data_IF_822514241151
#
_entry.id   IF_822514241151
#
_cell.length_a   1.000
_cell.length_b   1.000
_cell.length_c   1.000
_cell.angle_alpha   90.00
_cell.angle_beta   90.00
_cell.angle_gamma   90.00
#
_symmetry.space_group_name_H-M   'P 1'
#
loop_
_entity.id
_entity.type
_entity.pdbx_description
1 polymer ?
#
# COMPACT_ATOMS: atom_id res chain seq x y z
N UNK A 1 38.32 55.52 -8.16
CA UNK A 1 37.74 54.17 -8.08
C UNK A 1 37.18 53.51 -7.85
N UNK A 2 36.10 54.30 -7.16
CA UNK A 2 34.43 53.75 -7.08
C UNK A 2 33.61 53.79 -7.62
N UNK A 3 33.55 54.93 -8.78
CA UNK A 3 32.34 54.72 -9.45
C UNK A 3 32.54 53.83 -10.36
N UNK A 4 33.45 53.02 -10.82
CA UNK A 4 33.45 51.50 -11.93
C UNK A 4 32.53 50.92 -10.99
N UNK A 5 32.58 50.57 -10.04
CA UNK A 5 32.33 49.47 -8.75
C UNK A 5 30.54 49.57 -9.56
N UNK A 6 30.85 50.63 -8.73
CA UNK A 6 28.70 50.65 -8.77
C UNK A 6 28.43 50.74 -10.29
N UNK A 7 28.41 51.50 -11.19
CA UNK A 7 28.27 50.67 -12.64
C UNK A 7 28.26 49.44 -12.74
N UNK A 8 29.05 48.61 -12.64
CA UNK A 8 28.85 47.48 -12.62
C UNK A 8 28.31 46.41 -12.25
N UNK A 9 28.20 46.90 -10.42
CA UNK A 9 26.87 46.49 -9.77
C UNK A 9 25.20 46.85 -10.23
N UNK A 10 25.35 48.12 -10.80
CA UNK A 10 23.72 48.51 -11.27
C UNK A 10 23.65 47.47 -12.60
N UNK A 11 24.45 47.46 -13.54
CA UNK A 11 24.56 46.64 -14.81
C UNK A 11 24.12 45.29 -14.49
N UNK A 12 24.51 44.50 -13.52
CA UNK A 12 24.34 43.20 -13.17
C UNK A 12 23.15 43.31 -12.56
N UNK A 13 22.50 43.98 -11.04
CA UNK A 13 21.31 43.82 -10.50
C UNK A 13 19.96 44.10 -11.97
N UNK A 14 20.70 45.17 -13.05
CA UNK A 14 19.26 45.25 -13.95
C UNK A 14 19.55 44.22 -14.62
N UNK A 15 20.26 43.40 -14.98
CA UNK A 15 20.08 42.32 -16.02
C UNK A 15 19.34 40.98 -15.58
N UNK A 16 19.80 41.07 -14.11
CA UNK A 16 19.11 40.07 -13.13
C UNK A 16 17.57 40.50 -13.03
N UNK A 17 17.35 41.84 -12.74
CA UNK A 17 15.88 41.55 -12.49
C UNK A 17 15.29 41.52 -14.47
N UNK A 18 15.86 42.05 -15.00
CA UNK A 18 15.28 41.60 -16.33
C UNK A 18 15.05 40.06 -17.29
N UNK A 19 16.27 39.33 -16.46
CA UNK A 19 15.94 37.75 -16.38
C UNK A 19 14.63 37.13 -15.53
N UNK A 20 14.72 37.91 -14.22
CA UNK A 20 13.77 37.58 -13.44
C UNK A 20 12.06 37.85 -14.46
N UNK A 21 12.01 38.91 -14.53
CA UNK A 21 11.29 39.70 -15.51
C UNK A 21 10.33 38.16 -16.98
N UNK A 22 11.92 38.09 -17.39
CA UNK A 22 11.16 37.45 -18.51
C UNK A 22 10.76 36.30 -18.15
N UNK A 23 11.51 35.13 -16.79
CA UNK A 23 11.14 33.81 -16.29
C UNK A 23 9.78 34.15 -15.51
N UNK A 24 9.50 35.38 -15.06
CA UNK A 24 7.99 35.47 -15.16
C UNK A 24 7.59 35.98 -16.11
N UNK A 25 6.98 36.15 -16.65
CA UNK A 25 6.55 36.25 -18.10
C UNK A 25 6.45 34.94 -18.46
N UNK A 26 7.58 34.50 -18.91
CA UNK A 26 7.40 32.96 -19.15
C UNK A 26 6.46 31.96 -18.51
N UNK A 27 6.49 31.65 -17.70
CA UNK A 27 5.86 31.12 -16.40
C UNK A 27 4.11 31.67 -16.04
N UNK A 28 3.84 33.06 -16.69
CA UNK A 28 2.84 34.00 -16.81
C UNK A 28 2.10 33.47 -18.32
N UNK A 29 2.76 33.44 -19.08
CA UNK A 29 2.42 32.98 -20.38
C UNK A 29 2.06 31.23 -20.56
N UNK A 30 2.44 30.28 -20.28
CA UNK A 30 2.40 29.12 -19.82
C UNK A 30 0.68 28.83 -19.21
N UNK A 31 0.76 29.48 -17.99
CA UNK A 31 -0.72 29.67 -17.13
C UNK A 31 -1.60 30.35 -17.61
N UNK A 32 -1.41 31.44 -18.61
CA UNK A 32 -3.09 31.72 -19.68
C UNK A 32 -3.25 30.58 -20.51
N UNK A 33 -2.35 29.67 -20.87
CA UNK A 33 -2.75 28.94 -22.14
C UNK A 33 -3.24 27.74 -21.33
N UNK A 34 -3.13 27.55 -20.32
CA UNK A 34 -3.45 26.90 -19.17
C UNK A 34 -5.26 26.59 -18.87
N UNK A 35 -5.80 27.82 -18.72
CA UNK A 35 -7.09 28.42 -17.78
C UNK A 35 -7.98 28.13 -18.91
N UNK A 36 -7.83 27.51 -20.16
CA UNK A 36 -9.21 27.87 -21.29
C UNK A 36 -9.63 26.18 -21.95
N UNK A 37 -8.75 24.77 -20.83
CA UNK A 37 -8.91 23.10 -21.27
C UNK A 37 -8.23 22.94 -20.02
N UNK A 38 -8.82 22.75 -19.33
CA UNK A 38 -8.78 22.21 -17.67
C UNK A 38 -9.48 20.98 -18.31
N UNK A 39 -8.25 19.89 -17.91
CA UNK A 39 -8.51 18.46 -17.99
C UNK A 39 -8.34 17.78 -19.80
N UNK A 40 -8.62 19.12 -20.71
CA UNK A 40 -8.96 18.69 -22.07
C UNK A 40 -7.56 18.73 -23.01
N UNK A 41 -6.04 18.80 -21.87
CA UNK A 41 -4.90 19.10 -22.81
C UNK A 41 -4.27 17.51 -22.59
N UNK A 42 -5.07 16.32 -22.27
CA UNK A 42 -4.67 14.97 -22.16
C UNK A 42 -4.99 14.60 -23.32
N UNK A 43 -6.08 15.14 -23.84
CA UNK A 43 -6.74 14.50 -25.54
C UNK A 43 -5.78 14.61 -26.52
N UNK A 44 -4.91 15.87 -26.34
CA UNK A 44 -4.11 16.33 -26.98
C UNK A 44 -3.01 15.02 -27.38
N UNK A 45 -2.37 14.27 -25.90
CA UNK A 45 -1.41 13.90 -25.52
C UNK A 45 -2.26 12.00 -25.93
N UNK A 46 -3.63 11.66 -25.89
CA UNK A 46 -4.48 10.95 -26.14
C UNK A 46 -4.15 10.70 -27.82
N UNK A 47 -4.54 11.92 -28.43
CA UNK A 47 -4.77 11.64 -30.01
C UNK A 47 -3.17 11.57 -30.58
N UNK A 48 -2.32 12.42 -29.83
CA UNK A 48 -0.42 12.05 -30.05
C UNK A 48 -0.55 10.71 -30.34
N UNK A 49 -0.90 9.86 -29.38
CA UNK A 49 -0.84 8.36 -29.01
C UNK A 49 -1.31 7.37 -30.28
N UNK A 50 -2.44 7.84 -30.32
CA UNK A 50 -3.15 7.15 -31.58
C UNK A 50 -2.40 7.46 -33.04
N UNK A 51 -2.08 9.06 -33.05
CA UNK A 51 -1.53 9.15 -34.67
C UNK A 51 -0.46 9.02 -34.87
N UNK A 52 -0.07 7.89 -35.63
CA UNK A 52 0.96 6.80 -35.71
C UNK A 52 2.80 7.57 -37.01
N UNK A 53 1.77 9.01 -37.92
CA UNK A 53 2.26 8.86 -38.97
C UNK A 53 2.85 10.61 -38.64
N UNK A 54 1.87 11.39 -37.34
CA UNK A 54 2.57 12.59 -36.70
C UNK A 54 1.91 13.36 -37.73
N UNK A 55 0.60 13.37 -38.85
CA UNK A 55 0.20 14.14 -39.61
C UNK A 55 -0.67 15.06 -39.10
N UNK A 56 -0.69 15.02 -37.22
CA UNK A 56 -2.05 15.66 -36.81
C UNK A 56 -3.48 15.68 -37.09
N UNK A 57 -3.53 14.31 -37.83
CA UNK A 57 -5.35 13.92 -37.65
C UNK A 57 -5.25 12.41 -38.22
N UNK A 58 -6.38 12.06 -37.71
CA UNK A 58 -6.74 10.87 -37.70
C UNK A 58 -7.14 9.73 -38.71
N UNK A 59 -6.57 8.67 -39.34
CA UNK A 59 -7.16 8.21 -40.22
C UNK A 59 -8.21 6.46 -39.60
N UNK A 60 -8.94 6.65 -40.16
CA UNK A 60 -9.77 5.32 -40.03
C UNK A 60 -8.86 4.53 -39.09
N UNK A 61 -8.07 3.88 -39.87
CA UNK A 61 -7.21 2.70 -39.67
C UNK A 61 -6.47 2.81 -38.29
N UNK A 62 -6.23 4.19 -37.68
CA UNK A 62 -5.36 4.38 -36.88
C UNK A 62 -6.41 4.66 -35.84
N UNK A 63 -7.50 5.32 -36.05
CA UNK A 63 -8.88 4.62 -35.05
C UNK A 63 -9.27 3.86 -34.70
N UNK A 64 -9.42 2.95 -35.42
CA UNK A 64 -9.78 1.87 -35.42
C UNK A 64 -8.63 0.75 -34.53
N UNK A 65 -7.51 0.76 -34.79
CA UNK A 65 -6.52 0.45 -34.01
C UNK A 65 -6.09 0.78 -32.52
N UNK A 66 -6.31 2.57 -32.36
CA UNK A 66 -6.96 2.82 -30.95
C UNK A 66 -7.76 2.55 -30.53
N UNK A 67 -9.19 2.51 -30.76
CA UNK A 67 -10.17 2.50 -30.00
C UNK A 67 -10.76 1.59 -29.91
N UNK A 68 -10.60 0.37 -30.64
CA UNK A 68 -11.08 -1.03 -30.79
C UNK A 68 -10.82 -1.73 -29.30
N UNK A 69 -11.99 -1.91 -28.74
CA UNK A 69 -12.20 -2.34 -27.57
C UNK A 69 -12.92 -3.91 -27.41
N UNK A 70 -13.60 -4.30 -28.23
CA UNK A 70 -14.96 -5.43 -28.21
C UNK A 70 -16.28 -4.89 -27.97
N UNK A 71 -16.02 -4.30 -27.75
CA UNK A 71 -17.42 -3.61 -27.27
C UNK A 71 -18.90 -2.91 -28.60
N UNK A 72 -17.39 -2.05 -29.07
CA UNK A 72 -18.09 -1.84 -30.64
C UNK A 72 -17.81 -2.59 -31.72
N UNK A 73 -18.67 -2.73 -32.76
CA UNK A 73 -17.84 -3.65 -34.08
C UNK A 73 -17.23 -2.65 -34.85
N UNK A 74 -16.34 -3.33 -35.59
CA UNK A 74 -15.58 -2.15 -36.32
C UNK A 74 -16.56 -1.29 -37.12
N UNK A 75 -18.20 -1.82 -37.96
CA UNK A 75 -19.13 -0.94 -38.47
C UNK A 75 -19.52 0.01 -37.81
N UNK A 76 -19.55 -0.75 -36.77
CA UNK A 76 -20.37 0.72 -35.03
C UNK A 76 -19.44 1.68 -34.94
N UNK A 77 -18.08 1.12 -34.78
CA UNK A 77 -16.69 2.76 -34.80
C UNK A 77 -16.96 3.22 -35.46
N UNK A 78 -16.70 2.29 -37.38
CA UNK A 78 -16.86 3.10 -38.23
C UNK A 78 -17.92 3.89 -38.42
N UNK A 79 -19.28 4.08 -37.94
CA UNK A 79 -19.94 4.78 -38.06
C UNK A 79 -19.87 5.88 -36.87
N UNK A 80 -19.16 5.45 -35.92
CA UNK A 80 -19.08 6.99 -34.66
C UNK A 80 -17.86 7.45 -35.36
N UNK A 81 -16.51 6.94 -36.61
CA UNK A 81 -15.96 7.99 -37.04
C UNK A 81 -16.31 9.06 -37.64
N UNK A 82 -17.50 8.60 -38.29
CA UNK A 82 -18.08 9.44 -39.59
C UNK A 82 -19.02 10.29 -38.55
N UNK A 83 -19.81 9.33 -37.79
CA UNK A 83 -20.01 10.78 -36.75
C UNK A 83 -19.64 12.06 -36.42
N UNK A 84 -18.47 11.68 -36.06
CA UNK A 84 -17.54 13.41 -35.40
C UNK A 84 -16.92 13.79 -36.67
N UNK A 85 -16.53 13.23 -37.49
CA UNK A 85 -15.98 13.96 -39.20
C UNK A 85 -16.72 14.86 -39.48
N UNK A 86 -17.97 14.49 -39.67
CA UNK A 86 -19.35 15.15 -40.04
C UNK A 86 -19.10 14.58 -41.27
N UNK A 87 -18.86 13.58 -41.57
CA UNK A 87 -18.76 12.94 -43.53
C UNK A 87 -17.99 13.38 -44.31
N UNK A 88 -16.83 14.49 -43.99
CA UNK A 88 -16.47 15.31 -44.85
C UNK A 88 -14.81 15.15 -45.27
N UNK A 89 -13.91 14.11 -45.08
CA UNK A 89 -12.49 14.37 -45.24
C UNK A 89 -11.71 12.53 -44.98
N UNK A 90 -12.64 11.52 -44.19
CA UNK A 90 -11.99 10.40 -43.96
C UNK A 90 -10.69 10.75 -43.11
N UNK A 91 -10.64 11.91 -42.06
CA UNK A 91 -9.50 12.27 -41.48
C UNK A 91 -10.09 13.49 -40.30
N UNK A 92 -10.27 12.75 -39.20
CA UNK A 92 -10.57 13.35 -38.13
C UNK A 92 -9.63 14.20 -37.56
N UNK A 93 -10.05 15.40 -37.65
CA UNK A 93 -8.65 16.62 -36.45
C UNK A 93 -9.71 16.84 -35.16
N UNK A 94 -8.04 16.40 -34.24
CA UNK A 94 -8.13 16.40 -33.07
C UNK A 94 -8.86 17.68 -32.33
N UNK A 95 -9.20 18.80 -32.73
CA UNK A 95 -9.45 19.29 -31.98
C UNK A 95 -11.61 18.68 -32.28
N UNK A 96 -11.76 18.24 -32.84
CA UNK A 96 -13.51 18.48 -32.98
C UNK A 96 -13.58 16.50 -32.38
N UNK A 97 -12.53 15.89 -32.33
CA UNK A 97 -12.51 15.19 -31.46
C UNK A 97 -12.33 15.05 -29.61
N UNK A 98 -12.06 16.12 -29.66
CA UNK A 98 -11.72 16.35 -28.44
C UNK A 98 -13.15 17.28 -27.60
N UNK A 99 -13.53 17.64 -28.99
CA UNK A 99 -15.05 18.61 -28.56
C UNK A 99 -15.82 17.35 -28.92
N UNK A 100 -15.83 16.44 -28.99
CA UNK A 100 -17.01 15.20 -29.02
C UNK A 100 -16.61 14.55 -27.56
N UNK A 101 -15.56 13.75 -27.00
CA UNK A 101 -15.25 13.28 -26.18
C UNK A 101 -15.42 13.70 -24.66
N UNK A 102 -15.22 15.61 -25.35
CA UNK A 102 -16.08 16.44 -23.77
C UNK A 102 -17.08 16.15 -23.28
N UNK A 103 -18.32 15.73 -23.90
CA UNK A 103 -19.37 15.77 -23.97
C UNK A 103 -19.58 14.54 -23.22
N UNK A 104 -18.97 13.55 -23.37
CA UNK A 104 -19.37 12.25 -22.63
C UNK A 104 -18.14 11.76 -22.30
N UNK A 105 -17.26 12.03 -21.18
CA UNK A 105 -16.47 11.88 -20.29
C UNK A 105 -17.16 11.31 -18.65
N UNK A 106 -18.11 12.51 -18.81
CA UNK A 106 -19.41 12.66 -17.57
C UNK A 106 -18.09 12.52 -15.79
N UNK A 107 -18.13 11.90 -15.03
CA UNK A 107 -17.83 12.10 -13.94
C UNK A 107 -15.66 11.56 -14.35
N UNK A 108 -15.44 11.54 -15.75
CA UNK A 108 -13.79 11.34 -15.62
C UNK A 108 -13.30 12.61 -16.39
N UNK A 109 -14.32 13.49 -16.64
CA UNK A 109 -13.79 14.88 -16.62
C UNK A 109 -12.97 15.48 -15.14
N UNK A 110 -13.68 15.07 -14.12
CA UNK A 110 -12.99 15.50 -12.63
C UNK A 110 -11.98 14.95 -12.61
N UNK A 111 -11.84 13.47 -13.24
CA UNK A 111 -10.13 12.77 -12.99
C UNK A 111 -9.26 13.10 -13.27
N UNK A 112 -9.50 13.48 -14.96
CA UNK A 112 -8.53 13.97 -15.72
C UNK A 112 -8.25 15.32 -15.63
N UNK A 113 -8.95 16.23 -15.06
CA UNK A 113 -8.19 17.89 -14.49
C UNK A 113 -8.13 17.12 -13.31
N UNK A 114 -8.08 16.62 -12.23
CA UNK A 114 -7.51 16.70 -11.04
C UNK A 114 -5.93 15.89 -11.41
N UNK A 115 -5.81 15.07 -12.84
CA UNK A 115 -4.58 14.75 -13.14
C UNK A 115 -3.98 15.23 -13.43
N UNK A 116 -4.32 16.18 -14.37
CA UNK A 116 -3.35 17.74 -14.76
C UNK A 116 -3.07 18.99 -14.05
N UNK A 117 -3.63 18.95 -13.10
CA UNK A 117 -3.58 19.44 -11.95
C UNK A 117 -2.36 19.21 -11.03
N UNK A 118 -2.66 17.83 -11.14
CA UNK A 118 -1.54 17.11 -10.30
C UNK A 118 -0.06 17.05 -10.91
N UNK A 119 -0.33 17.05 -12.19
CA UNK A 119 0.96 17.08 -13.17
C UNK A 119 2.01 18.02 -12.95
N UNK A 120 0.97 19.38 -13.28
CA UNK A 120 1.77 20.72 -13.12
C UNK A 120 2.57 20.99 -11.67
N UNK A 121 1.71 20.15 -10.14
CA UNK A 121 1.83 20.38 -8.89
C UNK A 121 3.11 19.51 -8.57
N UNK A 122 3.43 18.33 -9.39
CA UNK A 122 4.78 17.66 -9.36
C UNK A 122 5.83 18.21 -10.46
N UNK A 123 5.43 18.66 -11.27
CA UNK A 123 6.62 19.75 -12.24
C UNK A 123 6.80 21.28 -11.41
N UNK A 124 6.42 21.48 -11.53
CA UNK A 124 6.58 22.98 -10.42
C UNK A 124 6.79 22.31 -8.80
N UNK A 125 7.23 21.38 -8.14
CA UNK A 125 7.78 21.09 -7.45
C UNK A 125 9.56 20.54 -7.68
N UNK A 126 8.92 19.55 -8.55
CA UNK A 126 10.22 19.04 -9.05
C UNK A 126 11.36 20.21 -9.62
N UNK A 127 10.78 21.38 -10.51
CA UNK A 127 11.41 22.08 -10.68
C UNK A 127 12.68 23.00 -9.83
N UNK A 128 11.16 23.57 -8.88
CA UNK A 128 12.12 24.30 -7.12
C UNK A 128 13.16 23.05 -7.08
N UNK A 129 12.62 21.89 -6.26
CA UNK A 129 13.76 20.70 -6.01
C UNK A 129 14.89 20.76 -6.60
N UNK A 130 14.73 20.63 -7.75
CA UNK A 130 16.11 20.85 -8.15
C UNK A 130 16.55 21.84 -8.49
N UNK A 131 16.58 23.11 -8.36
CA UNK A 131 17.01 24.39 -8.24
C UNK A 131 17.70 24.13 -6.49
N UNK A 132 16.91 23.99 -5.75
CA UNK A 132 17.60 24.35 -4.14
C UNK A 132 18.16 22.96 -3.71
N UNK A 133 18.62 22.02 -4.17
CA UNK A 133 19.01 20.80 -3.64
C UNK A 133 20.87 20.78 -3.78
N UNK A 134 21.17 21.66 -4.59
CA UNK A 134 22.35 21.35 -4.50
C UNK A 134 22.95 22.11 -3.30
N UNK A 135 21.99 23.43 -2.98
CA UNK A 135 22.46 24.30 -2.13
C UNK A 135 21.93 24.22 -0.91
N UNK A 136 21.21 23.04 -0.47
CA UNK A 136 20.24 22.48 0.39
C UNK A 136 21.37 22.36 1.37
N UNK A 137 20.77 21.95 2.73
CA UNK A 137 21.41 21.06 4.01
C UNK A 137 21.69 19.63 3.61
N UNK A 138 22.06 18.88 4.64
CA UNK A 138 22.15 17.48 4.00
C UNK A 138 20.63 16.47 4.70
N UNK A 139 19.81 17.76 5.72
CA UNK A 139 18.59 17.53 5.91
C UNK A 139 17.41 17.89 4.83
N UNK A 140 17.85 19.39 4.34
CA UNK A 140 17.39 19.70 2.92
C UNK A 140 17.17 18.48 1.92
N UNK A 141 18.17 18.02 1.69
CA UNK A 141 18.43 16.94 0.48
C UNK A 141 17.83 15.54 0.97
N UNK A 142 18.24 15.51 2.25
CA UNK A 142 17.67 14.13 2.14
C UNK A 142 15.85 13.98 2.37
N UNK A 143 14.98 15.28 2.90
CA UNK A 143 13.75 15.48 2.75
C UNK A 143 13.60 15.35 0.98
N UNK A 144 13.81 16.06 0.24
CA UNK A 144 14.21 16.25 -1.14
C UNK A 144 13.89 14.72 -1.71
N UNK A 145 15.06 13.79 -1.13
CA UNK A 145 15.22 12.58 -1.69
C UNK A 145 13.89 11.58 -1.16
N UNK A 146 13.63 11.67 -0.16
CA UNK A 146 11.94 11.20 0.47
C UNK A 146 10.82 11.32 -0.33
N UNK A 147 10.69 12.49 -0.32
CA UNK A 147 9.41 13.43 -0.93
C UNK A 147 9.21 13.13 -2.21
N UNK A 148 10.18 12.90 -3.25
CA UNK A 148 10.49 12.24 -4.27
C UNK A 148 9.92 10.94 -4.57
N UNK A 149 10.95 10.45 -3.44
CA UNK A 149 9.92 8.57 -3.49
C UNK A 149 9.14 8.36 -2.94
N UNK A 150 8.31 8.78 -1.89
CA UNK A 150 7.14 9.07 -1.83
C UNK A 150 6.17 9.52 -2.30
N UNK A 151 6.05 10.78 -3.35
CA UNK A 151 5.55 10.76 -4.23
C UNK A 151 5.26 9.68 -5.41
N UNK A 152 6.40 8.93 -5.68
CA UNK A 152 6.26 8.05 -6.88
C UNK A 152 5.36 6.77 -6.27
N UNK A 153 5.81 6.01 -4.83
CA UNK A 153 5.17 5.32 -4.25
C UNK A 153 3.67 5.71 -4.27
N UNK A 154 3.13 6.84 -4.08
CA UNK A 154 1.61 7.37 -4.12
C UNK A 154 0.91 7.16 -5.36
N UNK A 155 1.46 7.39 -6.22
CA UNK A 155 1.16 7.44 -7.48
C UNK A 155 1.33 5.91 -8.22
N UNK A 156 1.98 5.01 -8.03
CA UNK A 156 2.42 3.61 -8.20
C UNK A 156 0.85 2.90 -7.32
N UNK A 157 0.27 3.17 -5.99
CA UNK A 157 -0.53 2.81 -5.90
C UNK A 157 -2.15 3.24 -5.87
N UNK A 158 -1.91 4.53 -6.64
CA UNK A 158 -3.37 5.16 -7.42
C UNK A 158 -3.54 4.07 -8.83
N UNK A 159 -2.08 3.99 -9.35
CA UNK A 159 -2.29 2.94 -10.68
C UNK A 159 -2.71 1.84 -10.60
N UNK A 160 -2.30 0.97 -9.18
CA UNK A 160 -2.47 -0.20 -9.00
C UNK A 160 -3.72 -0.31 -9.30
N UNK A 161 -5.02 0.58 -8.48
CA UNK A 161 -6.28 0.63 -8.08
C UNK A 161 -7.30 0.41 -9.27
N UNK A 162 -6.69 1.61 -10.41
CA UNK A 162 -7.12 1.79 -11.62
C UNK A 162 -7.13 0.72 -12.10
N UNK A 163 -5.74 -0.02 -12.28
CA UNK A 163 -5.47 -1.25 -13.18
C UNK A 163 -6.64 -2.60 -12.45
N UNK A 164 -6.27 -2.58 -11.41
CA UNK A 164 -8.01 -3.64 -11.03
C UNK A 164 -9.39 -3.11 -11.05
N UNK A 165 -9.64 -1.84 -11.29
CA UNK A 165 -11.15 -1.13 -11.78
C UNK A 165 -11.31 -1.74 -13.29
N UNK A 166 -9.85 -1.48 -14.09
CA UNK A 166 -10.04 -1.97 -15.14
C UNK A 166 -9.89 -3.19 -15.84
N UNK A 167 -9.40 -4.55 -15.35
CA UNK A 167 -9.75 -5.83 -14.99
C UNK A 167 -11.27 -6.42 -14.87
N UNK A 168 -11.96 -5.49 -13.77
CA UNK A 168 -13.21 -6.05 -13.25
C UNK A 168 -14.38 -5.25 -14.42
N UNK A 169 -14.22 -4.33 -14.73
CA UNK A 169 -14.67 -4.06 -16.12
C UNK A 169 -14.35 -4.77 -17.36
N UNK A 170 -13.27 -5.27 -17.92
CA UNK A 170 -13.37 -6.30 -18.96
C UNK A 170 -14.20 -7.77 -18.61
N UNK A 171 -13.95 -7.91 -17.57
CA UNK A 171 -14.51 -9.31 -16.89
C UNK A 171 -16.14 -9.06 -16.89
N UNK A 172 -16.52 -8.14 -17.27
CA UNK A 172 -17.75 -7.92 -16.97
C UNK A 172 -18.50 -7.78 -19.03
N UNK A 173 -17.42 -7.23 -19.47
CA UNK A 173 -17.90 -7.59 -21.13
C UNK A 173 -17.09 -8.10 -21.66
N UNK A 174 -16.86 -8.86 -21.20
CA UNK A 174 -16.67 -10.53 -22.16
C UNK A 174 -17.93 -11.42 -22.91
N UNK A 175 -18.22 -11.83 -23.88
CA UNK A 175 -19.21 -12.80 -24.42
C UNK A 175 -19.38 -13.97 -23.74
N UNK A 176 -21.05 -13.82 -22.66
CA UNK A 176 -21.33 -14.89 -22.41
C UNK A 176 -21.23 -16.20 -22.81
N UNK A 177 -20.85 -17.74 -22.15
CA UNK A 177 -20.42 -18.98 -23.14
C UNK A 177 -22.23 -18.92 -23.02
N UNK A 178 -22.31 -19.40 -24.76
CA UNK A 178 -23.53 -19.84 -25.06
C UNK A 178 -24.50 -20.78 -24.25
N UNK A 179 -25.56 -21.09 -23.98
CA UNK A 179 -26.29 -21.78 -23.08
C UNK A 179 -26.06 -23.47 -24.05
N UNK A 180 -25.72 -24.44 -22.89
CA UNK A 180 -26.03 -25.66 -23.31
C UNK A 180 -27.14 -26.12 -22.65
N UNK A 181 -28.07 -26.77 -22.60
CA UNK A 181 -29.40 -27.12 -21.88
C UNK A 181 -29.29 -28.02 -20.74
N UNK A 182 -29.96 -27.72 -19.78
CA UNK A 182 -30.79 -28.93 -18.60
C UNK A 182 -30.83 -29.98 -18.86
N UNK A 183 -30.69 -30.84 -17.66
CA UNK A 183 -31.79 -31.39 -17.03
C UNK A 183 -32.26 -31.69 -15.38
N UNK A 184 -33.21 -30.78 -14.92
CA UNK A 184 -33.53 -31.18 -13.50
C UNK A 184 -33.34 -31.50 -12.76
N UNK A 185 -33.11 -31.38 -11.35
CA UNK A 185 -33.89 -31.48 -10.49
C UNK A 185 -32.70 -31.58 -9.12
N UNK A 186 -32.58 -30.24 -8.18
CA UNK A 186 -33.30 -30.33 -6.78
C UNK A 186 -33.15 -28.63 -6.42
N UNK A 187 -34.24 -27.81 -5.95
CA UNK A 187 -33.81 -26.72 -5.41
C UNK A 187 -33.41 -26.75 -3.97
N UNK A 188 -31.82 -26.21 -3.77
CA UNK A 188 -31.44 -25.61 -2.69
C UNK A 188 -31.79 -23.88 -2.37
N UNK A 189 -32.36 -23.19 -1.75
CA UNK A 189 -32.01 -21.57 -1.68
C UNK A 189 -30.70 -20.98 -1.37
N UNK A 190 -30.31 -20.21 -1.35
CA UNK A 190 -29.66 -18.96 -0.98
C UNK A 190 -28.32 -19.32 -0.68
N UNK A 191 -27.44 -18.39 -1.42
CA UNK A 191 -26.85 -17.28 -1.16
C UNK A 191 -25.75 -17.13 -1.90
N UNK A 192 -25.65 -15.48 -2.83
CA UNK A 192 -24.60 -15.01 -3.36
C UNK A 192 -23.51 -14.61 -2.56
N UNK A 193 -21.95 -15.57 -3.21
CA UNK A 193 -21.10 -14.58 -3.73
C UNK A 193 -19.95 -15.35 -3.57
N UNK A 194 -19.95 -16.03 -4.80
CA UNK A 194 -18.71 -16.84 -4.91
C UNK A 194 -17.76 -15.59 -5.54
N UNK A 195 -16.69 -14.97 -4.93
CA UNK A 195 -14.85 -14.70 -5.54
C UNK A 195 -14.63 -15.48 -5.88
N UNK A 196 -14.13 -16.12 -7.50
CA UNK A 196 -13.32 -16.89 -7.61
C UNK A 196 -11.96 -16.27 -7.94
N UNK A 197 -10.75 -16.41 -7.54
CA UNK A 197 -9.62 -16.30 -7.94
C UNK A 197 -9.24 -17.57 -8.53
N UNK A 198 -9.42 -17.50 -9.55
CA UNK A 198 -8.67 -18.69 -10.73
C UNK A 198 -7.11 -17.94 -11.12
N UNK A 199 -6.12 -18.03 -10.58
CA UNK A 199 -4.43 -17.84 -10.97
C UNK A 199 -4.13 -19.11 -11.86
N UNK A 200 -4.65 -18.48 -13.59
CA UNK A 200 -4.28 -19.33 -14.68
C UNK A 200 -2.83 -18.70 -15.36
N UNK A 201 -1.73 -19.33 -14.42
CA UNK A 201 -0.47 -19.41 -14.80
C UNK A 201 0.00 -20.56 -15.69
N UNK A 202 0.11 -19.67 -17.30
CA UNK A 202 0.21 -20.44 -18.11
C UNK A 202 1.78 -20.23 -18.65
N UNK A 203 2.49 -20.81 -18.27
CA UNK A 203 3.88 -20.80 -19.34
C UNK A 203 4.11 -22.32 -20.02
N UNK A 204 3.98 -22.62 -21.63
CA UNK A 204 3.78 -23.30 -22.28
C UNK A 204 5.31 -23.71 -22.71
N UNK A 205 5.49 -24.61 -23.13
CA UNK A 205 6.83 -25.54 -23.56
C UNK A 205 7.59 -25.58 -25.11
N UNK A 206 9.21 -25.38 -24.85
CA UNK A 206 9.63 -25.98 -26.14
C UNK A 206 9.62 -25.83 -27.72
N UNK A 207 11.16 -25.93 -28.29
CA UNK A 207 11.13 -27.34 -28.77
C UNK A 207 13.00 -28.06 -29.12
N UNK A 208 13.02 -28.85 -28.79
CA UNK A 208 13.92 -30.31 -29.42
C UNK A 208 15.54 -30.54 -29.42
N UNK A 209 15.87 -31.44 -28.36
CA UNK A 209 16.51 -32.26 -28.51
C UNK A 209 17.94 -32.54 -29.74
N UNK A 210 18.87 -33.58 -29.01
CA UNK A 210 19.09 -34.95 -28.35
C UNK A 210 20.65 -34.81 -28.15
N UNK A 211 20.23 -35.90 -26.88
CA UNK A 211 22.03 -37.14 -26.72
C UNK A 211 21.86 -37.17 -25.33
N UNK A 212 22.28 -38.23 -24.84
CA UNK A 212 23.15 -39.09 -23.50
C UNK A 212 22.61 -39.01 -22.20
N UNK A 213 22.48 -40.04 -21.72
CA UNK A 213 22.96 -41.03 -21.75
C UNK A 213 22.11 -41.89 -20.24
N UNK A 214 21.52 -43.02 -20.91
CA UNK A 214 21.43 -44.49 -20.14
C UNK A 214 21.30 -44.96 -18.47
N UNK A 215 20.21 -45.54 -18.51
CA UNK A 215 19.89 -47.35 -17.78
C UNK A 215 19.50 -46.53 -16.01
N UNK A 216 18.22 -47.01 -15.52
CA UNK A 216 17.59 -48.26 -15.24
C UNK A 216 16.30 -48.24 -14.98
N UNK A 217 15.72 -49.19 -14.97
CA UNK A 217 14.89 -50.02 -14.77
C UNK A 217 13.78 -49.59 -14.02
N UNK A 218 12.42 -49.55 -14.84
CA UNK A 218 10.96 -50.32 -14.47
C UNK A 218 10.14 -49.80 -13.49
N UNK A 219 8.49 -49.00 -13.69
CA UNK A 219 7.58 -49.43 -13.23
C UNK A 219 6.79 -48.19 -12.92
N UNK A 220 5.71 -48.20 -13.54
CA UNK A 220 4.35 -47.59 -13.57
C UNK A 220 4.33 -45.68 -12.84
N UNK A 221 3.00 -45.18 -13.83
CA UNK A 221 3.22 -43.72 -13.24
C UNK A 221 2.11 -43.46 -11.39
N UNK A 222 3.19 -42.79 -10.56
CA UNK A 222 2.60 -42.44 -9.90
C UNK A 222 3.12 -41.42 -9.12
N UNK A 223 3.47 -40.31 -10.39
CA UNK A 223 4.10 -38.91 -9.73
C UNK A 223 2.87 -38.28 -9.80
N UNK A 224 1.68 -38.30 -10.68
CA UNK A 224 0.25 -37.40 -10.71
C UNK A 224 -0.39 -37.29 -9.79
N UNK A 225 -0.58 -38.33 -8.95
CA UNK A 225 -1.71 -38.20 -8.04
C UNK A 225 -1.12 -37.64 -6.50
N UNK A 226 0.47 -37.63 -6.22
CA UNK A 226 0.93 -36.60 -5.45
C UNK A 226 0.70 -35.47 -5.39
N UNK A 227 1.16 -34.46 -6.85
CA UNK A 227 1.10 -33.01 -6.78
C UNK A 227 -0.37 -32.66 -6.76
N UNK A 228 -1.43 -33.33 -7.70
CA UNK A 228 -3.12 -33.00 -7.37
C UNK A 228 -3.70 -33.36 -5.69
N UNK A 229 -2.85 -34.26 -5.15
CA UNK A 229 -3.21 -34.24 -3.48
C UNK A 229 -2.13 -33.07 -2.70
N UNK A 230 -1.12 -32.35 -3.24
CA UNK A 230 -0.69 -31.25 -2.76
C UNK A 230 -1.46 -30.21 -3.29
N UNK A 231 -2.10 -30.16 -4.08
CA UNK A 231 -2.48 -28.73 -4.98
C UNK A 231 -3.90 -28.93 -4.21
N UNK A 232 -4.90 -29.72 -4.30
CA UNK A 232 -6.21 -30.04 -3.46
C UNK A 232 -5.67 -29.86 -1.52
N UNK A 233 -4.98 -30.35 -1.43
CA UNK A 233 -4.91 -30.06 0.06
C UNK A 233 -4.24 -28.22 0.61
N UNK A 234 -3.43 -28.10 -0.27
CA UNK A 234 -3.06 -25.92 -0.35
C UNK A 234 -4.70 -25.26 -0.89
N UNK A 235 -5.36 -26.01 -1.76
CA UNK A 235 -6.76 -24.73 -1.80
C UNK A 235 -7.82 -25.42 -1.01
N UNK A 236 -7.61 -26.93 -0.15
CA UNK A 236 -8.57 -26.46 1.02
C UNK A 236 -8.16 -25.27 2.21
N UNK A 237 -6.73 -25.32 2.50
CA UNK A 237 -6.31 -24.90 3.13
C UNK A 237 -6.28 -23.17 2.92
N UNK A 238 -6.18 -22.86 1.53
CA UNK A 238 -7.29 -21.55 1.06
C UNK A 238 -7.91 -21.37 1.31
N UNK A 239 -9.18 -22.13 0.64
CA UNK A 239 -10.38 -21.61 0.66
C UNK A 239 -10.93 -21.78 2.50
N UNK A 240 -10.05 -22.70 3.33
CA UNK A 240 -9.98 -22.57 4.56
C UNK A 240 -9.69 -21.04 5.69
N UNK A 241 -8.77 -20.38 4.83
CA UNK A 241 -7.98 -18.65 4.82
C UNK A 241 -8.91 -18.15 4.73
N UNK A 242 -9.50 -17.96 3.27
CA UNK A 242 -10.71 -17.09 3.16
C UNK A 242 -11.90 -17.27 3.48
N UNK A 243 -12.40 -18.50 4.37
CA UNK A 243 -13.32 -18.47 4.69
C UNK A 243 -13.30 -18.46 6.48
N UNK A 244 -12.18 -18.62 6.70
CA UNK A 244 -11.60 -18.46 8.22
C UNK A 244 -10.37 -17.43 8.35
N UNK A 245 -10.79 -16.31 7.02
CA UNK A 245 -9.27 -15.21 7.58
C UNK A 245 -10.18 -14.11 8.97
N UNK A 246 -9.13 -14.06 10.12
CA UNK A 246 -8.98 -13.76 11.09
C UNK A 246 -10.12 -12.58 10.97
N UNK A 247 -11.22 -12.93 11.94
CA UNK A 247 -12.18 -11.97 11.88
C UNK A 247 -11.94 -10.96 12.44
N UNK A 248 -10.63 -10.04 12.11
CA UNK A 248 -10.10 -8.93 12.38
C UNK A 248 -12.04 -7.93 12.19
N UNK A 249 -12.63 -7.53 13.44
CA UNK A 249 -13.29 -6.54 13.67
C UNK A 249 -12.85 -5.34 12.65
N UNK A 250 -13.12 -4.19 11.83
CA UNK A 250 -12.78 -3.26 11.45
C UNK A 250 -12.56 -2.66 12.60
N UNK A 251 -11.01 -2.01 12.28
CA UNK A 251 -10.60 -1.27 13.48
C UNK A 251 -11.63 -0.16 13.50
N UNK A 252 -12.32 -0.05 14.85
CA UNK A 252 -13.09 0.60 15.12
C UNK A 252 -12.25 1.63 16.38
N UNK A 253 -11.96 2.74 15.29
CA UNK A 253 -11.48 3.73 16.01
C UNK A 253 -12.66 4.13 17.26
N UNK A 254 -12.33 3.82 18.47
CA UNK A 254 -13.15 4.27 19.98
C UNK A 254 -13.35 5.70 19.73
N UNK A 255 -14.07 6.72 19.11
CA UNK A 255 -14.66 8.02 19.37
C UNK A 255 -14.06 8.41 20.38
N UNK A 256 -13.88 8.02 21.60
CA UNK A 256 -13.84 8.07 23.17
C UNK A 256 -12.41 8.45 23.41
N UNK A 257 -11.60 9.49 23.33
CA UNK A 257 -10.89 10.72 23.68
C UNK A 257 -11.77 11.13 25.09
N UNK A 258 -13.25 11.14 25.63
CA UNK A 258 -13.26 11.23 26.51
C UNK A 258 -13.37 10.79 27.27
N UNK A 259 -13.54 9.17 27.78
CA UNK A 259 -13.02 8.06 28.57
C UNK A 259 -11.97 7.67 28.78
N UNK A 260 -10.94 8.42 29.40
CA UNK A 260 -9.96 6.84 29.96
C UNK A 260 -11.13 6.44 31.53
N UNK A 261 -11.55 5.91 30.68
CA UNK A 261 -13.00 4.82 31.45
C UNK A 261 -11.86 4.00 32.60
N UNK A 262 -11.29 3.16 31.93
CA UNK A 262 -10.25 2.18 32.89
C UNK A 262 -9.47 1.28 31.07
N UNK A 263 -8.48 2.23 31.67
CA UNK A 263 -7.17 1.15 30.79
C UNK A 263 -6.15 0.26 32.15
N UNK A 264 -6.07 -1.25 31.65
CA UNK A 264 -5.20 -1.68 32.69
C UNK A 264 -3.34 -1.08 31.62
N UNK A 265 -2.69 -1.60 33.09
CA UNK A 265 -1.30 -1.43 32.56
C UNK A 265 -0.58 -2.90 33.02
N UNK A 266 -0.10 -3.05 31.32
CA UNK A 266 0.60 -4.47 30.89
C UNK A 266 1.97 -3.90 31.11
N UNK A 267 2.84 -4.59 32.13
CA UNK A 267 3.93 -4.23 32.77
C UNK A 267 5.18 -5.80 32.33
N UNK A 268 5.93 -5.84 31.14
CA UNK A 268 6.77 -6.54 30.81
C UNK A 268 8.20 -6.93 31.40
N UNK A 269 8.79 -7.66 32.20
CA UNK A 269 9.80 -7.35 32.45
C UNK A 269 11.19 -8.87 32.18
N UNK A 270 11.80 -8.47 31.33
CA UNK A 270 12.62 -9.08 31.13
C UNK A 270 14.31 -9.27 31.97
N UNK A 271 14.44 -10.75 31.77
CA UNK A 271 15.89 -11.27 33.02
C UNK A 271 16.59 -11.89 32.07
N UNK A 272 17.66 -11.66 32.07
CA UNK A 272 18.77 -12.54 32.03
C UNK A 272 19.82 -13.13 33.03
N UNK A 273 19.87 -14.36 33.17
CA UNK A 273 20.03 -14.74 35.19
C UNK A 273 21.66 -15.49 34.37
N UNK A 274 22.84 -15.49 35.70
CA UNK A 274 23.72 -16.16 35.63
C UNK A 274 23.40 -17.29 35.64
N UNK A 275 24.22 -18.17 35.05
CA UNK A 275 23.86 -19.96 35.34
C UNK A 275 24.00 -20.25 36.77
N UNK A 276 25.09 -19.64 37.43
CA UNK A 276 25.81 -19.97 38.98
C UNK A 276 24.36 -19.66 39.90
N UNK A 277 23.30 -18.36 39.44
CA UNK A 277 22.78 -18.11 40.72
C UNK A 277 21.28 -18.17 40.07
N UNK A 278 20.88 -18.96 39.36
CA UNK A 278 19.80 -19.35 39.04
C UNK A 278 18.77 -20.07 40.00
N UNK A 279 19.09 -21.28 40.50
CA UNK A 279 18.31 -21.19 41.59
C UNK A 279 17.92 -20.42 42.90
N UNK A 280 18.49 -19.50 42.97
CA UNK A 280 18.59 -18.24 44.20
C UNK A 280 17.50 -17.59 43.40
N UNK A 281 18.05 -17.45 42.19
CA UNK A 281 17.09 -16.45 41.61
C UNK A 281 15.49 -16.84 41.44
N UNK A 282 15.35 -18.21 41.09
CA UNK A 282 13.95 -19.07 41.06
C UNK A 282 13.26 -18.82 42.21
N UNK A 283 13.85 -18.80 43.65
CA UNK A 283 13.05 -18.70 44.53
C UNK A 283 13.01 -17.17 45.05
N UNK A 284 13.94 -16.20 44.71
CA UNK A 284 13.60 -14.79 44.94
C UNK A 284 11.96 -14.35 44.19
N UNK A 285 12.32 -15.08 42.77
CA UNK A 285 11.20 -14.85 41.76
C UNK A 285 9.88 -15.09 42.00
N UNK A 286 9.72 -16.38 42.78
CA UNK A 286 8.70 -16.66 42.92
C UNK A 286 8.12 -16.13 44.53
N UNK A 287 9.07 -15.61 45.53
CA UNK A 287 8.36 -15.16 46.33
C UNK A 287 7.84 -13.64 46.18
N UNK A 288 8.76 -13.25 44.93
CA UNK A 288 8.26 -11.85 44.69
C UNK A 288 6.62 -11.99 43.42
N UNK A 289 6.78 -13.22 43.09
CA UNK A 289 5.38 -13.35 41.96
C UNK A 289 4.12 -13.68 43.37
N UNK A 290 4.19 -14.34 44.21
CA UNK A 290 3.72 -14.88 45.12
C UNK A 290 3.02 -13.66 46.12
N UNK A 291 4.12 -12.37 46.44
CA UNK A 291 3.57 -11.02 46.73
C UNK A 291 3.11 -10.44 45.96
N UNK A 292 3.13 -10.21 44.59
CA UNK A 292 2.90 -9.52 43.75
C UNK A 292 1.36 -9.82 43.38
N UNK A 293 1.17 -11.05 43.19
CA UNK A 293 -0.17 -11.68 42.75
C UNK A 293 -1.31 -11.74 44.02
N UNK A 294 -0.76 -11.57 45.29
CA UNK A 294 -1.87 -11.33 46.19
C UNK A 294 -1.84 -9.35 46.61
N UNK A 295 -1.53 -8.55 45.83
CA UNK A 295 -1.55 -7.61 46.06
C UNK A 295 -3.22 -7.05 45.10
N UNK A 296 -3.72 -6.23 45.84
CA UNK A 296 -5.18 -6.09 45.21
C UNK A 296 -5.69 -5.28 44.26
N UNK A 297 -4.31 -4.67 43.92
CA UNK A 297 -4.76 -3.55 42.18
C UNK A 297 -3.56 -4.33 41.00
N UNK A 298 -3.23 -5.52 41.87
CA UNK A 298 -2.55 -6.54 40.51
C UNK A 298 -3.81 -7.93 40.35
N UNK A 299 -3.71 -7.60 38.96
CA UNK A 299 -5.03 -8.14 38.33
C UNK A 299 -4.42 -9.54 37.55
N UNK A 300 -3.34 -10.01 37.53
CA UNK A 300 -2.28 -10.83 37.31
C UNK A 300 -0.93 -10.73 37.12
N UNK A 301 -0.35 -11.83 37.33
CA UNK A 301 1.14 -12.14 37.27
C UNK A 301 1.35 -13.94 36.17
N UNK A 302 1.89 -13.59 35.65
CA UNK A 302 2.54 -14.38 34.91
C UNK A 302 4.02 -14.83 34.28
N UNK A 303 4.62 -15.60 34.27
CA UNK A 303 6.28 -15.98 34.54
C UNK A 303 6.49 -16.83 33.26
N UNK A 304 7.40 -16.34 32.22
CA UNK A 304 7.40 -17.57 31.42
C UNK A 304 9.36 -17.71 31.21
N UNK A 305 9.60 -18.69 31.13
CA UNK A 305 11.30 -18.97 30.71
C UNK A 305 11.14 -18.97 29.78
N UNK A 306 12.54 -18.80 28.92
CA UNK A 306 12.58 -18.93 27.35
C UNK A 306 13.30 -20.03 27.07
N UNK A 307 12.45 -20.87 26.27
CA UNK A 307 13.59 -22.11 25.76
C UNK A 307 15.26 -21.84 25.55
N UNK A 308 16.11 -22.80 25.97
CA UNK A 308 17.36 -22.97 25.83
C UNK A 308 18.19 -21.71 26.19
N UNK A 309 17.36 -21.01 27.02
CA UNK A 309 18.22 -19.45 27.94
C UNK A 309 17.84 -19.37 28.89
N UNK A 310 18.68 -19.02 29.80
CA UNK A 310 18.92 -18.45 31.38
C UNK A 310 17.83 -17.14 31.28
N UNK A 311 17.17 -17.18 30.52
CA UNK A 311 16.17 -15.50 30.21
C UNK A 311 14.46 -15.92 30.45
N UNK A 312 14.02 -14.86 31.71
CA UNK A 312 13.06 -14.60 31.93
C UNK A 312 12.13 -13.84 31.66
N UNK A 313 10.98 -13.79 31.23
CA UNK A 313 10.08 -12.58 31.26
C UNK A 313 8.77 -13.08 32.31
N UNK A 314 8.52 -11.84 32.95
CA UNK A 314 7.55 -11.30 33.65
C UNK A 314 6.82 -10.62 33.44
N UNK A 315 5.01 -11.01 33.04
CA UNK A 315 4.00 -9.93 32.61
C UNK A 315 3.40 -9.66 34.25
N UNK A 316 2.81 -8.73 34.47
CA UNK A 316 2.53 -8.18 35.25
C UNK A 316 1.65 -7.37 35.05
N UNK A 317 -0.37 -7.22 35.00
CA UNK A 317 -1.11 -6.36 34.63
C UNK A 317 -1.94 -5.86 36.18
N UNK A 318 -1.79 -4.07 35.96
CA UNK A 318 -2.04 -3.80 37.08
C UNK A 318 -3.25 -2.78 36.64
N UNK A 319 -3.91 -2.42 37.83
CA UNK A 319 -5.35 -2.19 37.41
C UNK A 319 -5.21 -0.41 36.71
N UNK A 320 -3.70 0.29 37.35
CA UNK A 320 -3.33 1.46 36.70
C UNK A 320 -1.87 1.53 36.65
N UNK A 321 -1.80 2.84 35.87
CA UNK A 321 0.25 3.27 36.41
C UNK A 321 0.01 3.63 37.84
N UNK A 322 -0.61 4.22 38.70
CA UNK A 322 -0.45 4.53 40.30
C UNK A 322 0.08 3.37 40.73
N UNK A 323 -0.92 2.51 40.74
CA UNK A 323 -0.72 1.71 41.59
C UNK A 323 0.22 1.00 41.24
N UNK A 324 0.97 0.55 39.89
CA UNK A 324 2.31 0.24 39.77
C UNK A 324 3.09 0.62 40.58
N UNK A 325 3.27 1.61 40.45
CA UNK A 325 4.21 3.15 40.88
C UNK A 325 4.64 2.88 41.91
N UNK A 326 3.42 2.65 42.98
CA UNK A 326 3.20 2.60 44.36
C UNK A 326 3.99 1.42 44.86
N UNK A 327 3.45 0.36 44.24
CA UNK A 327 4.24 -0.76 44.55
C UNK A 327 5.46 -1.30 44.12
N UNK A 328 6.16 -0.60 43.30
CA UNK A 328 7.87 -0.35 43.28
C UNK A 328 7.89 0.59 43.99
N UNK A 329 7.53 1.12 44.78
CA UNK A 329 8.52 2.22 45.82
C UNK A 329 8.00 1.12 47.27
N UNK A 330 7.45 0.04 47.13
CA UNK A 330 7.02 -1.00 48.56
C UNK A 330 8.49 -1.45 48.67
N UNK A 331 8.53 -2.33 50.06
CA UNK A 331 9.84 -2.68 50.80
C UNK A 331 9.92 -4.26 49.46
N UNK A 332 9.18 -4.87 49.48
CA UNK A 332 9.03 -6.03 48.53
C UNK A 332 9.14 -5.68 47.49
N UNK A 333 8.98 -4.61 46.30
CA UNK A 333 9.59 -4.87 45.08
C UNK A 333 11.12 -4.02 45.16
N UNK A 334 11.76 -3.15 46.10
CA UNK A 334 13.10 -3.29 46.64
C UNK A 334 13.87 -3.87 46.57
N UNK A 335 13.40 -4.89 47.60
CA UNK A 335 14.12 -5.59 48.40
C UNK A 335 14.32 -6.84 46.63
N UNK A 336 13.48 -7.15 46.26
CA UNK A 336 13.57 -8.22 44.94
C UNK A 336 14.17 -7.31 43.87
N UNK A 337 14.18 -5.90 43.89
CA UNK A 337 15.36 -5.62 42.72
C UNK A 337 16.77 -5.63 43.57
N UNK A 338 17.28 -5.44 44.29
CA UNK A 338 17.77 -5.38 45.39
C UNK A 338 18.97 -6.93 45.13
N UNK A 339 18.12 -7.90 45.03
CA UNK A 339 18.43 -9.25 45.25
C UNK A 339 18.85 -9.81 44.04
N UNK A 340 17.57 -9.44 42.44
CA UNK A 340 17.89 -9.74 41.61
C UNK A 340 19.34 -9.14 40.80
N UNK A 341 19.92 -7.79 41.13
CA UNK A 341 20.85 -7.21 40.59
C UNK A 341 21.99 -7.95 40.15
N UNK A 342 22.28 -8.14 41.23
CA UNK A 342 23.71 -9.25 41.43
C UNK A 342 23.62 -10.70 40.75
N UNK A 343 22.23 -11.29 40.50
CA UNK A 343 22.26 -12.30 39.62
C UNK A 343 21.97 -12.26 37.71
N UNK A 344 21.54 -11.04 38.02
CA UNK A 344 21.66 -11.01 36.39
C UNK A 344 22.86 -10.87 35.60
N UNK A 345 22.97 -11.14 34.26
CA UNK A 345 23.89 -11.16 33.39
C UNK A 345 23.98 -10.07 32.70
N UNK A 346 22.60 -9.52 32.34
CA UNK A 346 22.28 -7.94 31.81
C UNK A 346 21.34 -6.67 32.74
N UNK A 347 21.83 -5.75 32.42
CA UNK A 347 19.94 -5.22 32.96
C UNK A 347 19.05 -5.39 32.72
N UNK A 348 18.26 -5.46 33.80
CA UNK A 348 16.94 -6.30 33.32
C UNK A 348 15.99 -4.89 32.92
N UNK A 349 15.00 -5.38 31.17
CA UNK A 349 14.50 -4.80 30.26
C UNK A 349 12.91 -4.68 30.70
N UNK A 350 12.35 -3.56 31.33
CA UNK A 350 11.09 -3.48 31.40
C UNK A 350 10.48 -2.04 30.24
N UNK A 351 9.03 -3.14 29.75
CA UNK A 351 8.33 -2.34 28.76
C UNK A 351 6.97 -2.18 29.29
N UNK A 352 6.40 -1.27 29.27
CA UNK A 352 5.17 -1.29 29.59
C UNK A 352 4.22 -0.52 28.27
N UNK A 353 2.95 -1.25 28.35
CA UNK A 353 1.85 -0.66 27.42
C UNK A 353 0.43 -0.85 28.21
N UNK A 354 -0.33 0.35 27.49
CA UNK A 354 -1.66 -0.02 28.15
C UNK A 354 -2.87 -0.36 27.18
N UNK A 355 -3.56 -1.11 27.86
CA UNK A 355 -4.45 -2.24 27.07
C UNK A 355 -6.00 -1.60 27.49
N UNK A 356 -6.58 -1.72 26.70
CA UNK A 356 -8.10 -1.27 27.24
C UNK A 356 -8.82 -2.62 27.90
N UNK A 357 -9.23 -1.72 29.02
CA UNK A 357 -9.88 -2.83 30.46
C UNK A 357 -10.98 -3.60 30.19
N UNK A 358 -11.57 -3.26 28.63
CA UNK A 358 -12.43 -4.08 27.91
C UNK A 358 -11.91 -5.46 27.23
N UNK A 359 -10.68 -5.53 26.68
CA UNK A 359 -9.60 -6.75 26.62
C UNK A 359 -9.47 -7.86 27.64
N UNK A 360 -9.64 -6.79 29.28
CA UNK A 360 -9.44 -8.33 30.48
C UNK A 360 -10.58 -9.08 30.64
N UNK A 361 -10.65 -9.80 29.88
CA UNK A 361 -12.16 -10.60 29.74
C UNK A 361 -11.66 -11.94 30.54
N UNK A 362 -12.36 -11.96 31.83
CA UNK A 362 -12.11 -12.81 32.77
C UNK A 362 -13.10 -14.07 32.36
N UNK A 363 -13.05 -14.50 31.55
CA UNK A 363 -13.62 -16.32 31.17
C UNK A 363 -13.57 -16.82 32.63
N UNK A 364 -14.93 -17.01 33.54
CA UNK A 364 -15.19 -17.14 34.60
C UNK A 364 -15.23 -18.76 34.09
N UNK A 365 -14.35 -19.73 34.64
CA UNK A 365 -14.53 -21.28 34.21
C UNK A 365 -15.63 -21.61 35.15
#
# INVERSE_FOLDING_TARGET
MLACTEMITMCLQSAKQKHLRAQQQQQQQQQLLHSAGQGLTIFHDIFRRADKNDDGKLSFDEFNAYFADGILSTEELQELFFSIDGRQNNNLDTDKLSDYFSQHLGAYLNVLSALESLNVAILKAMDKTKEEYQGSSVLGQFVTRFMLRETSSQLQSLQRSLQCAMEAVEEQSGPDPREVKEPELTALQRNGRRCGRRIHNNLCMSPSDPCSGVLTNGVSPQDGETWCSQINRLQLLLDKLECEGPKLEPLKEDTLASTYKSNILLVQRQMSVTDESLDNFRKVLRSYTDATSAQADNLHVSVQKLPGKSCYIMYEFWQDRISWMSYLQSNGSKDFQRCVIDMLEDAEVVSTMLIPASWWIMSNN
#
